data_IF_295994977759
#
_entry.id   IF_295994977759
#
_cell.length_a   1.000
_cell.length_b   1.000
_cell.length_c   1.000
_cell.angle_alpha   90.00
_cell.angle_beta   90.00
_cell.angle_gamma   90.00
#
_symmetry.space_group_name_H-M   'P 1'
#
loop_
_entity.id
_entity.type
_entity.pdbx_description
1 polymer ?
#
# COMPACT_ATOMS: atom_id res chain seq x y z
N UNK A 1 -11.93 -4.92 21.30
CA UNK A 1 -11.20 -6.13 20.73
C UNK A 1 -12.68 -7.23 19.51
N UNK A 2 -13.67 -6.61 19.64
CA UNK A 2 -14.67 -7.45 19.04
C UNK A 2 -14.99 -6.98 16.86
N UNK A 3 -14.50 -5.68 16.98
CA UNK A 3 -14.62 -5.41 16.33
C UNK A 3 -13.98 -5.94 13.93
N UNK A 4 -12.72 -6.22 14.92
CA UNK A 4 -11.54 -6.52 13.57
C UNK A 4 -12.02 -7.95 13.63
N UNK A 5 -12.44 -8.98 14.54
CA UNK A 5 -12.71 -10.54 14.51
C UNK A 5 -14.44 -10.30 13.48
N UNK A 6 -14.61 -9.49 13.25
CA UNK A 6 -16.30 -9.42 13.01
C UNK A 6 -15.61 -8.52 11.35
N UNK A 7 -14.98 -7.94 11.04
CA UNK A 7 -14.14 -7.61 9.63
C UNK A 7 -13.62 -9.10 8.93
N UNK A 8 -12.82 -9.53 9.71
CA UNK A 8 -12.42 -11.14 9.09
C UNK A 8 -13.66 -12.10 8.80
N UNK A 9 -14.51 -12.13 9.70
CA UNK A 9 -15.26 -13.21 9.33
C UNK A 9 -16.39 -12.94 7.83
N UNK A 10 -16.38 -11.93 7.52
CA UNK A 10 -17.36 -11.35 6.69
C UNK A 10 -16.80 -11.11 4.97
N UNK A 11 -15.84 -10.60 5.35
CA UNK A 11 -14.49 -11.20 4.25
C UNK A 11 -14.54 -12.58 3.57
N UNK A 12 -14.52 -13.85 4.56
CA UNK A 12 -14.40 -15.27 3.94
C UNK A 12 -15.75 -15.62 3.00
N UNK A 13 -17.05 -14.85 3.17
CA UNK A 13 -18.60 -14.98 2.53
C UNK A 13 -18.46 -14.95 1.33
N UNK A 14 -17.52 -13.57 0.83
CA UNK A 14 -18.14 -12.72 -0.47
C UNK A 14 -16.90 -13.34 -1.40
N UNK A 15 -15.69 -14.12 -1.09
CA UNK A 15 -15.01 -14.56 -2.36
C UNK A 15 -15.78 -16.04 -3.26
N UNK A 16 -16.47 -16.55 -2.62
CA UNK A 16 -17.30 -17.57 -3.04
C UNK A 16 -17.91 -17.77 -4.55
N UNK A 17 -17.98 -16.94 -4.88
CA UNK A 17 -18.86 -16.47 -6.37
C UNK A 17 -17.83 -16.61 -7.08
N UNK A 18 -17.16 -17.57 -7.77
CA UNK A 18 -16.70 -17.45 -9.07
C UNK A 18 -17.76 -17.14 -10.16
N UNK A 19 -17.17 -15.73 -10.98
CA UNK A 19 -17.96 -15.44 -12.32
C UNK A 19 -16.91 -15.70 -13.05
N UNK A 20 -17.15 -16.97 -14.33
CA UNK A 20 -16.48 -17.09 -15.37
C UNK A 20 -16.87 -15.95 -16.84
N UNK A 21 -16.06 -15.19 -17.03
CA UNK A 21 -16.19 -14.32 -18.41
C UNK A 21 -15.41 -15.23 -19.20
N UNK A 22 -15.63 -15.22 -20.70
CA UNK A 22 -15.58 -16.21 -21.50
C UNK A 22 -14.19 -14.74 -22.47
N UNK A 23 -13.38 -15.78 -22.95
CA UNK A 23 -11.98 -15.28 -23.67
C UNK A 23 -12.05 -14.79 -24.98
N UNK A 24 -11.44 -13.97 -25.55
CA UNK A 24 -11.40 -12.87 -26.42
C UNK A 24 -9.61 -12.81 -26.59
N UNK A 25 -9.57 -12.66 -27.81
CA UNK A 25 -8.08 -12.54 -28.27
C UNK A 25 -7.28 -11.60 -28.15
N UNK A 26 -5.67 -12.37 -27.87
CA UNK A 26 -4.72 -11.85 -27.58
C UNK A 26 -4.32 -10.58 -28.07
N UNK A 27 -3.95 -9.24 -27.75
CA UNK A 27 -3.14 -8.30 -28.62
C UNK A 27 -1.62 -8.59 -27.80
N UNK A 28 -0.70 -7.89 -28.74
CA UNK A 28 0.65 -7.90 -29.01
C UNK A 28 1.06 -8.14 -27.60
N UNK A 29 2.36 -9.24 -27.02
CA UNK A 29 2.69 -9.91 -25.99
C UNK A 29 3.28 -8.71 -25.62
N UNK A 30 2.87 -8.38 -24.16
CA UNK A 30 3.28 -8.00 -22.76
C UNK A 30 4.64 -8.60 -22.66
N UNK A 31 5.27 -7.37 -22.10
CA UNK A 31 6.26 -7.46 -21.73
C UNK A 31 6.37 -9.10 -20.64
N UNK A 32 7.26 -9.96 -20.55
CA UNK A 32 6.80 -11.10 -19.87
C UNK A 32 6.35 -10.67 -18.37
N UNK A 33 4.91 -11.22 -17.98
CA UNK A 33 4.38 -11.22 -16.79
C UNK A 33 5.58 -11.96 -15.99
N UNK A 34 6.26 -12.83 -15.96
CA UNK A 34 6.99 -13.55 -15.40
C UNK A 34 8.12 -12.88 -13.85
N UNK A 35 7.68 -11.40 -13.68
CA UNK A 35 8.38 -10.59 -13.03
C UNK A 35 7.36 -11.16 -11.28
N UNK A 36 6.05 -12.32 -11.73
CA UNK A 36 5.26 -12.12 -10.83
C UNK A 36 4.68 -12.27 -9.18
N UNK A 37 6.21 -12.84 -8.53
CA UNK A 37 6.12 -12.74 -7.11
C UNK A 37 6.87 -12.09 -6.64
N UNK A 38 6.67 -11.11 -5.42
CA UNK A 38 7.54 -10.18 -5.06
C UNK A 38 8.24 -11.15 -3.93
N UNK A 39 9.08 -11.42 -3.68
CA UNK A 39 8.94 -12.71 -2.61
C UNK A 39 9.13 -11.89 -1.57
N UNK A 40 8.87 -12.62 0.20
CA UNK A 40 8.68 -12.43 0.90
C UNK A 40 10.70 -11.51 1.95
N UNK A 41 10.91 -11.70 0.94
CA UNK A 41 12.36 -11.37 1.50
C UNK A 41 12.56 -10.28 0.47
N UNK A 42 12.06 -9.68 -0.06
CA UNK A 42 11.80 -8.05 -0.72
C UNK A 42 10.75 -7.54 -0.21
N UNK A 43 9.96 -8.03 -0.13
CA UNK A 43 8.73 -7.46 0.98
C UNK A 43 9.62 -6.62 2.17
N UNK A 44 10.14 -7.47 2.80
CA UNK A 44 11.22 -7.19 4.43
C UNK A 44 11.93 -6.13 3.97
N UNK A 45 12.73 -5.99 2.79
CA UNK A 45 13.77 -5.32 2.28
C UNK A 45 13.35 -4.10 2.06
N UNK A 46 12.33 -4.41 1.64
CA UNK A 46 10.89 -2.53 0.83
C UNK A 46 10.82 -2.19 2.17
N UNK A 47 9.75 -2.68 3.25
CA UNK A 47 10.50 -2.30 4.39
C UNK A 47 10.94 -1.62 5.27
N UNK A 48 12.51 -2.55 5.30
CA UNK A 48 13.75 -2.14 5.54
C UNK A 48 13.86 -0.38 5.79
N UNK A 49 13.94 -0.40 3.87
CA UNK A 49 14.31 1.05 3.25
C UNK A 49 13.50 1.57 3.69
N UNK A 50 11.87 1.65 3.95
CA UNK A 50 10.70 2.61 4.55
C UNK A 50 11.13 3.13 5.78
N UNK A 51 11.11 1.99 6.61
CA UNK A 51 11.97 2.30 7.95
C UNK A 51 13.21 3.10 8.04
N UNK A 52 13.67 3.13 7.17
CA UNK A 52 15.31 3.41 6.95
C UNK A 52 15.02 5.39 6.86
N UNK A 53 14.44 5.37 5.69
CA UNK A 53 13.88 6.64 5.53
C UNK A 53 13.01 7.30 6.27
N UNK A 54 12.22 6.96 7.37
CA UNK A 54 11.23 7.69 8.25
C UNK A 54 12.43 7.73 9.52
N UNK A 55 13.04 6.94 9.76
CA UNK A 55 14.10 6.87 10.54
C UNK A 55 15.24 8.29 10.39
N UNK A 56 15.53 8.08 9.69
CA UNK A 56 17.00 9.10 8.57
C UNK A 56 15.97 10.78 8.80
N UNK A 57 14.67 10.89 7.86
CA UNK A 57 14.34 11.97 7.77
C UNK A 57 13.13 12.55 8.76
N UNK A 58 12.65 11.83 9.70
CA UNK A 58 11.95 12.37 10.74
C UNK A 58 12.68 11.87 12.07
N UNK A 59 13.02 10.99 12.24
CA UNK A 59 13.33 10.83 13.43
C UNK A 59 12.90 9.76 13.90
N UNK A 60 12.08 9.22 13.33
CA UNK A 60 10.84 8.14 13.63
C UNK A 60 11.24 6.51 14.64
N UNK A 61 11.01 7.08 15.83
CA UNK A 61 11.11 5.76 16.45
C UNK A 61 10.64 4.42 15.87
N UNK A 62 11.63 3.55 16.23
CA UNK A 62 11.04 1.97 16.15
C UNK A 62 9.74 1.89 16.76
N UNK A 63 9.62 2.22 18.22
CA UNK A 63 8.34 1.88 19.18
C UNK A 63 7.18 2.79 18.33
N UNK A 64 6.77 3.20 17.35
CA UNK A 64 5.94 4.35 16.63
C UNK A 64 5.37 3.72 15.50
N UNK A 65 6.65 2.42 14.85
CA UNK A 65 6.21 1.74 14.12
C UNK A 65 5.05 0.39 14.09
N UNK A 66 3.94 0.27 13.77
CA UNK A 66 3.57 -1.02 14.00
C UNK A 66 3.18 -1.79 12.47
N UNK A 67 3.68 -3.13 12.75
CA UNK A 67 3.35 -4.36 11.03
C UNK A 67 2.09 -5.17 11.51
N UNK A 68 1.91 -5.41 10.19
CA UNK A 68 1.52 -6.77 9.94
C UNK A 68 1.40 -7.46 9.07
N UNK A 69 1.47 -8.55 9.12
CA UNK A 69 1.88 -9.71 7.96
C UNK A 69 0.18 -10.19 7.55
N UNK A 70 0.65 -10.70 6.30
CA UNK A 70 -0.55 -11.45 5.59
C UNK A 70 -0.71 -12.07 4.69
N UNK A 71 -1.23 -12.84 4.42
CA UNK A 71 -1.46 -14.13 3.42
C UNK A 71 -0.81 -13.50 2.20
N UNK A 72 -1.43 -12.50 1.43
CA UNK A 72 -1.01 -11.99 0.37
C UNK A 72 0.14 -9.75 0.34
N UNK A 73 0.45 -10.08 1.56
CA UNK A 73 1.06 -8.76 1.83
C UNK A 73 1.39 -8.47 3.12
N UNK A 74 1.81 -7.16 3.25
CA UNK A 74 2.37 -6.78 4.66
C UNK A 74 1.63 -5.13 4.69
N UNK A 75 1.82 -4.37 5.87
CA UNK A 75 1.40 -3.33 6.25
C UNK A 75 2.13 -2.80 7.43
N UNK A 76 2.26 -1.06 7.06
CA UNK A 76 3.66 -0.69 8.02
C UNK A 76 2.77 0.54 8.67
N UNK A 77 2.06 0.93 9.20
CA UNK A 77 1.92 2.11 10.22
C UNK A 77 2.61 3.03 10.97
N UNK A 78 3.07 3.94 10.83
CA UNK A 78 3.77 5.17 11.30
C UNK A 78 2.89 6.09 11.98
N UNK A 79 3.07 5.98 13.53
CA UNK A 79 2.27 6.83 14.69
C UNK A 79 2.80 8.12 15.56
N UNK A 80 4.12 8.36 14.26
CA UNK A 80 5.00 9.60 14.71
C UNK A 80 4.39 10.62 14.52
N UNK A 81 3.87 11.78 15.37
CA UNK A 81 3.78 13.24 14.87
C UNK A 81 4.02 14.35 14.38
N UNK A 82 5.21 14.01 13.56
CA UNK A 82 5.75 14.33 12.76
C UNK A 82 5.67 14.30 11.50
N UNK A 83 5.60 13.13 10.86
CA UNK A 83 5.24 11.84 9.92
C UNK A 83 4.61 10.82 9.86
N UNK A 84 3.51 10.94 10.24
CA UNK A 84 2.37 9.75 10.59
C UNK A 84 2.35 9.13 8.65
N UNK A 85 2.39 7.58 8.59
CA UNK A 85 1.99 7.08 7.26
C UNK A 85 1.48 5.96 7.41
N UNK A 86 0.09 5.60 6.51
CA UNK A 86 -0.37 4.15 6.60
C UNK A 86 0.08 3.78 5.26
N UNK A 87 0.96 2.47 5.23
CA UNK A 87 1.38 1.82 4.33
C UNK A 87 0.58 0.52 4.05
N UNK A 88 0.57 -0.18 2.70
CA UNK A 88 0.44 -1.30 2.62
C UNK A 88 0.78 -2.27 0.93
N UNK A 89 1.93 -2.99 1.39
CA UNK A 89 2.14 -3.97 0.31
C UNK A 89 1.66 -5.21 0.13
N UNK A 90 0.40 -5.26 -1.21
CA UNK A 90 -0.34 -6.13 -1.70
C UNK A 90 0.91 -7.15 -2.88
N UNK A 91 1.09 -8.41 -2.49
CA UNK A 91 2.02 -9.31 -3.71
C UNK A 91 0.67 -9.87 -4.53
N UNK A 92 -0.72 -9.75 -4.00
CA UNK A 92 -2.00 -9.91 -4.48
C UNK A 92 -2.68 -9.51 -4.06
N UNK A 93 -3.53 -8.46 -5.02
CA UNK A 93 -4.82 -7.59 -4.80
C UNK A 93 -6.19 -7.96 -4.66
N UNK A 94 -6.16 -9.40 -5.04
CA UNK A 94 -7.20 -9.99 -5.36
C UNK A 94 -8.45 -8.91 -5.92
N UNK A 95 -8.22 -8.24 -6.45
CA UNK A 95 -9.47 -7.12 -6.80
C UNK A 95 -9.84 -6.29 -6.03
N UNK A 96 -9.36 -6.27 -4.53
CA UNK A 96 -9.25 -5.38 -3.53
C UNK A 96 -9.35 -3.83 -4.05
N UNK A 97 -10.73 -2.91 -3.99
CA UNK A 97 -10.05 -1.37 -4.54
C UNK A 97 -10.27 -1.75 -6.05
N UNK A 98 -10.02 -2.45 -6.89
CA UNK A 98 -9.65 -2.47 -8.18
C UNK A 98 -8.30 -2.20 -8.39
N UNK A 99 -7.31 -2.37 -7.27
CA UNK A 99 -5.78 -2.66 -7.55
C UNK A 99 -5.37 -3.48 -8.38
N UNK A 100 -4.42 -3.20 -8.64
CA UNK A 100 -3.65 -4.60 -9.42
C UNK A 100 -2.55 -5.19 -8.69
N UNK A 101 -2.67 -6.52 -8.94
CA UNK A 101 -1.40 -7.29 -8.15
C UNK A 101 -0.14 -6.24 -8.09
N UNK A 102 0.53 -6.90 -7.22
CA UNK A 102 1.94 -6.05 -6.68
C UNK A 102 1.88 -5.20 -6.53
N UNK A 103 1.31 -4.28 -5.43
CA UNK A 103 1.19 -3.00 -5.55
C UNK A 103 1.47 -2.39 -3.99
N UNK A 104 2.24 -1.28 -4.21
CA UNK A 104 2.09 -0.81 -2.59
C UNK A 104 1.34 0.99 -2.77
N UNK A 105 0.54 0.83 -1.48
CA UNK A 105 -0.75 1.54 -1.36
C UNK A 105 -0.38 2.55 -0.38
N UNK A 106 0.01 3.77 -0.17
CA UNK A 106 -0.62 4.63 0.48
C UNK A 106 -1.80 5.25 0.96
N UNK A 107 -2.44 4.85 2.26
CA UNK A 107 -3.45 5.20 2.48
C UNK A 107 -3.76 6.27 3.48
N UNK A 108 -2.95 6.65 3.75
CA UNK A 108 -2.90 8.00 4.68
C UNK A 108 -1.63 8.91 4.90
N UNK A 109 -1.34 9.78 5.30
CA UNK A 109 -0.36 10.69 5.75
C UNK A 109 -0.95 11.74 6.77
N UNK A 110 -0.34 12.41 7.66
CA UNK A 110 -0.83 13.13 8.67
C UNK A 110 0.11 13.78 9.61
N UNK A 111 0.30 15.05 10.04
CA UNK A 111 1.67 15.56 10.58
C UNK A 111 0.68 16.70 11.67
N UNK A 112 1.29 16.93 12.93
CA UNK A 112 1.31 17.95 13.43
C UNK A 112 2.09 19.40 13.05
N UNK A 113 2.69 19.38 12.22
CA UNK A 113 3.34 20.37 11.48
C UNK A 113 2.32 21.36 10.24
N UNK A 114 2.28 22.30 9.94
CA UNK A 114 1.51 23.21 8.95
C UNK A 114 1.04 21.91 7.60
N UNK A 115 0.40 22.32 6.96
CA UNK A 115 -0.16 21.79 5.04
C UNK A 115 1.10 22.40 4.36
N UNK A 116 2.44 23.19 4.35
CA UNK A 116 2.73 23.96 3.84
C UNK A 116 3.64 22.76 4.04
N UNK A 117 4.84 22.48 5.04
CA UNK A 117 5.57 21.40 5.58
C UNK A 117 4.85 19.89 5.00
N UNK A 118 3.67 19.66 5.52
CA UNK A 118 3.67 18.19 4.67
C UNK A 118 3.71 18.45 3.37
N UNK A 119 2.87 19.45 2.31
CA UNK A 119 2.80 18.81 1.20
C UNK A 119 4.14 18.73 0.60
N UNK A 120 5.45 19.57 1.39
CA UNK A 120 6.84 19.64 1.27
C UNK A 120 7.70 18.03 1.02
N UNK A 121 7.15 17.20 2.03
CA UNK A 121 7.41 16.03 3.00
C UNK A 121 6.97 14.87 2.18
N UNK A 122 5.87 15.47 1.97
CA UNK A 122 4.84 14.04 0.98
C UNK A 122 5.49 14.10 -0.42
N UNK A 123 5.51 15.72 -0.79
CA UNK A 123 6.31 14.71 -2.62
C UNK A 123 7.53 14.14 -2.60
N UNK A 124 8.37 14.86 -1.47
CA UNK A 124 9.73 13.74 -1.26
C UNK A 124 9.64 12.21 -0.94
N UNK A 125 8.91 12.59 0.14
CA UNK A 125 8.52 10.85 0.23
C UNK A 125 7.86 10.19 -0.78
N UNK A 126 6.39 10.60 -1.30
CA UNK A 126 6.22 9.92 -2.82
C UNK A 126 7.66 9.75 -4.15
N UNK A 127 8.21 10.91 -3.97
CA UNK A 127 9.60 10.73 -4.74
C UNK A 127 10.40 9.24 -4.34
N UNK A 128 10.55 9.38 -3.11
CA UNK A 128 11.15 8.20 -2.62
C UNK A 128 10.63 6.85 -2.82
N UNK A 129 9.16 6.59 -2.56
CA UNK A 129 8.31 5.59 -3.27
C UNK A 129 8.31 5.09 -4.16
N UNK A 130 8.26 6.20 -5.06
CA UNK A 130 8.31 5.85 -6.83
C UNK A 130 10.22 5.24 -7.02
N UNK A 131 10.62 5.46 -6.17
CA UNK A 131 12.32 4.85 -6.75
C UNK A 131 12.24 3.15 -5.95
N UNK A 132 11.72 3.32 -4.81
CA UNK A 132 11.81 2.38 -4.00
C UNK A 132 10.73 1.04 -4.39
N UNK A 133 9.69 0.98 -5.22
CA UNK A 133 9.36 0.41 -5.70
C UNK A 133 9.80 -0.35 -7.10
N UNK A 134 10.07 0.25 -8.10
CA UNK A 134 11.28 -0.72 -9.06
C UNK A 134 12.16 -1.26 -8.29
N UNK A 135 12.73 -0.58 -7.64
CA UNK A 135 14.13 -1.40 -6.88
C UNK A 135 13.69 -2.82 -6.29
N UNK A 136 12.58 -2.97 -5.48
CA UNK A 136 11.71 -3.70 -5.01
C UNK A 136 11.06 -4.78 -5.85
N UNK A 137 10.72 -4.26 -6.93
CA UNK A 137 9.85 -5.00 -8.16
C UNK A 137 8.36 -4.71 -7.60
N UNK A 138 7.91 -3.81 -6.98
CA UNK A 138 7.18 -3.32 -7.06
C UNK A 138 6.26 -2.77 -7.82
N UNK A 139 5.12 -3.36 -8.74
CA UNK A 139 4.99 -3.09 -10.25
C UNK A 139 4.44 -1.41 -9.95
N UNK A 140 3.51 -1.40 -8.91
CA UNK A 140 2.39 -0.64 -8.65
C UNK A 140 2.61 0.25 -7.59
N UNK A 141 2.66 1.82 -7.53
CA UNK A 141 2.17 2.66 -6.55
C UNK A 141 1.26 3.12 -6.83
N UNK A 142 0.02 3.29 -5.21
CA UNK A 142 -1.59 3.52 -5.37
C UNK A 142 -1.45 4.34 -3.86
N UNK A 143 -2.22 5.41 -4.38
CA UNK A 143 -2.25 6.68 -3.64
C UNK A 143 -4.17 6.28 -3.10
N UNK A 144 -4.38 6.12 -2.10
CA UNK A 144 -5.95 6.06 -1.52
C UNK A 144 -6.13 7.15 -0.44
N UNK A 145 -6.75 8.18 -0.73
CA UNK A 145 -6.67 8.99 -0.18
C UNK A 145 -8.64 9.27 -0.03
N UNK A 146 -8.91 9.00 1.48
CA UNK A 146 -10.43 9.51 1.97
C UNK A 146 -10.95 10.42 1.44
N UNK A 147 -11.97 10.71 1.05
CA UNK A 147 -12.63 12.03 0.74
C UNK A 147 -13.18 12.57 1.42
N UNK A 148 -14.13 11.68 2.47
CA UNK A 148 -14.63 11.73 4.37
C UNK A 148 -13.48 12.32 5.26
N UNK A 149 -13.66 13.03 5.88
CA UNK A 149 -13.00 13.97 7.09
C UNK A 149 -12.09 12.53 7.77
N UNK A 150 -11.93 11.56 7.63
CA UNK A 150 -11.30 10.42 8.37
C UNK A 150 -10.20 9.57 7.89
N UNK A 151 -8.96 9.69 8.72
CA UNK A 151 -7.87 9.27 7.99
C UNK A 151 -7.82 7.28 8.75
N UNK A 152 -8.46 6.50 8.75
CA UNK A 152 -8.91 5.39 8.95
C UNK A 152 -8.82 4.76 8.10
N UNK A 153 -7.62 3.97 8.32
CA UNK A 153 -7.35 2.57 6.94
C UNK A 153 -8.54 1.88 6.63
N UNK A 154 -10.08 1.84 7.39
CA UNK A 154 -10.83 1.12 7.26
C UNK A 154 -12.16 1.96 5.66
N UNK A 155 -11.15 3.12 5.30
CA UNK A 155 -12.05 3.64 4.60
C UNK A 155 -11.54 3.51 2.93
N UNK A 156 -10.86 2.60 2.87
CA UNK A 156 -9.89 2.50 1.66
C UNK A 156 -11.57 1.55 -0.07
N UNK A 157 -12.46 1.29 0.67
CA UNK A 157 -13.94 1.06 -0.06
C UNK A 157 -14.39 2.29 -0.60
N UNK A 158 -13.87 3.54 -0.12
CA UNK A 158 -14.65 4.60 -0.81
C UNK A 158 -13.96 6.09 -1.18
N UNK A 159 -12.57 5.90 -1.09
CA UNK A 159 -11.41 6.22 -1.41
C UNK A 159 -11.00 6.40 -2.95
N UNK A 160 -10.79 7.71 -3.42
CA UNK A 160 -10.59 7.45 -4.58
C UNK A 160 -9.12 7.29 -4.85
N UNK A 161 -8.68 6.15 -5.08
CA UNK A 161 -7.35 5.42 -5.66
C UNK A 161 -6.91 5.95 -6.84
N UNK A 162 -5.79 6.28 -6.98
CA UNK A 162 -4.89 7.12 -7.83
C UNK A 162 -3.82 5.69 -8.17
N UNK A 163 -3.60 4.69 -9.00
CA UNK A 163 -2.99 4.31 -9.67
C UNK A 163 -1.86 3.92 -10.57
N UNK A 164 0.21 4.12 -10.05
CA UNK A 164 0.99 4.56 -11.14
C UNK A 164 1.30 2.89 -11.63
N UNK A 165 2.20 2.76 -12.45
CA UNK A 165 2.55 1.68 -13.51
C UNK A 165 4.13 2.28 -13.00
N UNK A 166 4.82 2.00 -12.47
CA UNK A 166 6.53 1.97 -12.18
C UNK A 166 7.35 1.24 -12.88
N UNK A 167 7.45 0.80 -14.13
CA UNK A 167 8.76 -0.01 -14.73
C UNK A 167 9.64 0.90 -15.51
#
# INVERSE_FOLDING_TARGET
MTALNHLLSRVKNIFSHKVTTAAAAPPLAEPPTDISVVSNLRLKAALADIKKYLADNFGTPTAKLQYKDYANGTSLTSEDAIFAVSLVILTEAEGAAHLPDNVLLLGGVTSTNDVKWLAVELRKFTNFLMQLCPKHRIQHLAFAFDKTESDDPRFVKEADVTCLRLY
#
